data_IF_457397272116
#
_entry.id   IF_457397272116
#
_cell.length_a   1.000
_cell.length_b   1.000
_cell.length_c   1.000
_cell.angle_alpha   90.00
_cell.angle_beta   90.00
_cell.angle_gamma   90.00
#
_symmetry.space_group_name_H-M   'P 1'
#
loop_
_entity.id
_entity.type
_entity.pdbx_description
1 polymer ?
#
# COMPACT_ATOMS: atom_id res chain seq x y z
N UNK A 1 -31.76 41.81 13.72
CA UNK A 1 -30.92 41.83 12.88
C UNK A 1 -29.18 41.75 13.22
N UNK A 2 -28.95 40.36 13.01
CA UNK A 2 -27.03 40.32 12.86
C UNK A 2 -26.70 39.54 11.91
N UNK A 3 -26.41 39.79 11.05
CA UNK A 3 -25.85 38.94 10.50
C UNK A 3 -25.07 37.49 10.69
N UNK A 4 -25.37 36.44 9.88
CA UNK A 4 -24.64 35.33 9.62
C UNK A 4 -23.56 35.54 9.29
N UNK A 5 -22.55 35.35 9.06
CA UNK A 5 -21.43 35.39 8.93
C UNK A 5 -20.94 33.93 8.67
N UNK A 6 -20.84 33.05 7.59
CA UNK A 6 -20.16 31.87 6.86
C UNK A 6 -18.71 32.30 6.73
N UNK A 7 -18.41 30.99 7.65
CA UNK A 7 -16.87 30.49 7.53
C UNK A 7 -16.79 29.90 6.90
N UNK A 8 -15.93 30.14 5.77
CA UNK A 8 -15.55 29.47 4.81
C UNK A 8 -14.28 28.95 5.16
N UNK A 9 -14.09 27.91 5.80
CA UNK A 9 -12.82 26.97 5.75
C UNK A 9 -12.23 26.90 4.39
N UNK A 10 -11.36 28.00 4.66
CA UNK A 10 -10.02 27.76 3.16
C UNK A 10 -8.75 27.24 4.04
N UNK A 11 -8.37 25.59 3.29
CA UNK A 11 -7.52 25.53 3.77
C UNK A 11 -6.65 26.53 3.02
N UNK A 12 -5.80 27.64 3.97
CA UNK A 12 -4.52 28.00 3.70
C UNK A 12 -3.35 27.00 3.01
N UNK A 13 -3.32 26.50 1.87
CA UNK A 13 -2.06 26.06 1.99
C UNK A 13 -0.93 26.68 2.19
N UNK A 14 -0.18 26.36 3.24
CA UNK A 14 1.16 26.31 3.81
C UNK A 14 2.28 26.27 2.46
N UNK A 15 2.69 27.28 1.81
CA UNK A 15 3.70 27.01 0.71
C UNK A 15 5.22 27.10 1.46
N UNK A 16 6.21 26.25 1.32
CA UNK A 16 7.13 25.84 2.21
C UNK A 16 7.48 24.06 2.55
N UNK A 17 6.50 23.33 2.65
CA UNK A 17 7.60 21.97 2.34
C UNK A 17 7.04 21.29 1.56
N UNK A 18 8.00 20.91 0.60
CA UNK A 18 7.77 19.85 -0.44
C UNK A 18 6.75 18.50 -0.01
N UNK A 19 5.48 18.43 -0.05
CA UNK A 19 4.54 17.66 0.64
C UNK A 19 4.95 16.12 0.34
N UNK A 20 5.35 15.07 1.26
CA UNK A 20 6.02 13.71 0.92
C UNK A 20 5.15 12.87 0.14
N UNK A 21 5.68 12.62 -1.31
CA UNK A 21 4.83 12.19 -2.31
C UNK A 21 6.09 11.48 -3.44
N UNK A 22 5.33 10.25 -4.10
CA UNK A 22 5.79 9.69 -5.21
C UNK A 22 5.73 9.89 -6.22
N UNK A 23 6.27 9.82 -7.29
CA UNK A 23 5.97 10.27 -8.85
C UNK A 23 6.29 8.76 -9.60
N UNK A 24 5.60 8.65 -10.33
CA UNK A 24 5.48 7.62 -10.97
C UNK A 24 6.55 8.33 -12.66
N UNK A 25 7.70 7.53 -12.78
CA UNK A 25 8.06 8.11 -14.23
C UNK A 25 7.50 7.42 -15.28
N UNK A 26 7.72 7.94 -16.61
CA UNK A 26 7.14 7.56 -17.59
C UNK A 26 8.32 6.05 -18.27
N UNK A 27 8.31 4.86 -18.19
CA UNK A 27 9.02 3.50 -18.60
C UNK A 27 10.61 4.13 -17.48
N UNK A 28 10.20 4.57 -16.22
CA UNK A 28 11.22 4.49 -15.29
C UNK A 28 10.99 3.73 -14.07
N UNK A 29 11.70 4.65 -13.14
CA UNK A 29 11.96 4.60 -11.70
C UNK A 29 10.61 5.39 -11.03
N UNK A 30 10.28 4.99 -9.89
CA UNK A 30 9.82 5.92 -8.85
C UNK A 30 10.50 7.18 -8.36
N UNK A 31 10.17 8.55 -8.70
CA UNK A 31 10.41 9.53 -7.62
C UNK A 31 10.22 9.43 -6.57
N UNK A 32 11.00 9.72 -5.39
CA UNK A 32 10.37 9.67 -3.93
C UNK A 32 10.99 10.88 -3.44
N UNK A 33 10.12 11.64 -2.75
CA UNK A 33 10.06 13.03 -2.14
C UNK A 33 9.64 13.12 -0.66
N UNK A 34 11.01 13.24 0.59
CA UNK A 34 10.27 13.64 1.69
C UNK A 34 9.81 12.24 2.42
N UNK A 35 10.13 11.04 2.12
CA UNK A 35 10.05 10.11 2.77
C UNK A 35 10.92 9.53 3.33
N UNK A 36 10.80 9.00 4.30
CA UNK A 36 12.08 7.88 4.98
C UNK A 36 11.83 6.85 4.18
N UNK A 37 13.12 6.05 3.86
CA UNK A 37 13.05 4.71 3.48
C UNK A 37 13.63 3.15 4.86
N UNK A 38 13.24 2.66 4.85
CA UNK A 38 13.45 1.44 5.37
C UNK A 38 12.98 0.44 4.87
N UNK A 39 13.70 -0.74 5.85
CA UNK A 39 13.37 -2.06 5.64
C UNK A 39 12.57 -3.33 6.32
N UNK A 40 11.45 -3.78 5.64
CA UNK A 40 10.39 -4.90 6.33
C UNK A 40 10.93 -6.11 5.97
N UNK A 41 10.56 -7.06 6.65
CA UNK A 41 10.45 -8.70 6.48
C UNK A 41 9.15 -9.10 6.65
N UNK A 42 9.21 -9.91 5.78
CA UNK A 42 7.33 -10.65 6.77
C UNK A 42 7.67 -12.00 7.24
N UNK A 43 7.49 -12.58 8.00
CA UNK A 43 7.36 -13.32 8.70
C UNK A 43 6.38 -14.32 9.17
N UNK A 44 6.35 -15.67 9.08
CA UNK A 44 5.02 -16.06 10.02
C UNK A 44 4.86 -15.48 11.04
N UNK A 45 3.95 -15.43 11.92
CA UNK A 45 2.93 -15.04 13.37
C UNK A 45 2.80 -16.74 13.35
N UNK A 46 3.44 -17.10 14.60
CA UNK A 46 3.06 -18.50 15.25
C UNK A 46 2.23 -18.65 16.10
N UNK A 47 1.57 -17.33 17.08
CA UNK A 47 0.61 -17.35 17.37
C UNK A 47 -1.06 -17.19 16.63
N UNK A 48 -0.92 -16.63 15.23
CA UNK A 48 -2.00 -17.00 14.56
C UNK A 48 -1.95 -17.49 13.55
N UNK A 49 -1.04 -18.02 12.64
CA UNK A 49 -0.95 -19.00 12.00
C UNK A 49 -0.71 -18.13 10.75
N UNK A 50 -1.31 -16.13 10.91
CA UNK A 50 -0.70 -16.03 9.73
C UNK A 50 0.61 -15.16 9.59
N UNK A 51 0.53 -13.40 9.28
CA UNK A 51 1.73 -13.15 8.81
C UNK A 51 2.11 -11.86 9.89
N UNK A 52 3.32 -11.41 9.64
CA UNK A 52 4.09 -10.29 10.87
C UNK A 52 4.89 -9.39 9.70
N UNK A 53 4.73 -8.37 10.09
CA UNK A 53 5.74 -7.48 9.37
C UNK A 53 7.19 -7.28 10.73
N UNK A 54 7.94 -7.36 10.32
CA UNK A 54 9.25 -7.21 11.11
C UNK A 54 10.32 -6.36 10.50
N UNK A 55 10.07 -4.67 11.15
CA UNK A 55 11.03 -3.81 10.95
C UNK A 55 12.53 -3.90 11.18
N UNK A 56 13.08 -3.83 10.15
CA UNK A 56 14.57 -3.61 10.05
C UNK A 56 15.48 -2.28 9.90
N UNK A 57 16.40 -2.23 9.95
CA UNK A 57 17.38 -1.03 10.24
C UNK A 57 16.71 0.14 9.03
N UNK A 58 16.80 1.73 9.23
CA UNK A 58 16.57 2.38 7.93
C UNK A 58 17.32 2.08 6.82
N UNK A 59 17.45 2.63 5.43
CA UNK A 59 18.19 2.66 4.38
C UNK A 59 18.84 4.05 4.11
N UNK A 60 20.05 4.08 4.22
CA UNK A 60 20.38 5.52 4.25
C UNK A 60 19.93 6.07 2.80
N UNK A 61 20.01 7.21 2.36
CA UNK A 61 19.16 7.90 0.65
C UNK A 61 20.14 9.00 0.20
N UNK A 62 21.44 9.50 1.28
CA UNK A 62 21.61 10.53 1.20
C UNK A 62 22.93 10.68 0.23
N UNK A 63 23.58 9.00 0.04
CA UNK A 63 24.28 8.73 -1.48
C UNK A 63 23.76 8.49 -3.13
N UNK A 64 22.11 8.74 -2.87
CA UNK A 64 21.28 8.26 -3.66
C UNK A 64 20.27 9.06 -4.17
N UNK A 65 20.20 10.27 -3.23
CA UNK A 65 19.11 11.64 -3.45
C UNK A 65 20.18 12.35 -4.15
N UNK A 66 19.10 13.26 -5.07
CA UNK A 66 19.68 14.51 -5.44
C UNK A 66 20.15 15.83 -4.34
N UNK A 67 20.31 17.24 -4.49
CA UNK A 67 20.19 18.03 -4.20
C UNK A 67 18.62 18.46 -3.44
N UNK A 68 17.81 18.24 -4.08
CA UNK A 68 16.74 18.52 -3.29
C UNK A 68 16.06 17.21 -2.53
N UNK A 69 16.80 16.31 -2.07
CA UNK A 69 16.51 15.18 -1.30
C UNK A 69 15.42 14.23 -2.21
N UNK A 70 15.45 13.87 -3.30
CA UNK A 70 14.76 13.16 -3.91
C UNK A 70 15.91 11.97 -4.71
N UNK A 71 14.77 10.93 -3.93
CA UNK A 71 16.03 9.14 -4.34
C UNK A 71 14.63 8.52 -5.21
N UNK A 72 15.68 7.95 -6.11
CA UNK A 72 14.71 6.93 -7.20
C UNK A 72 14.55 5.34 -6.93
N UNK A 73 13.97 5.25 -6.73
CA UNK A 73 13.51 3.21 -6.56
C UNK A 73 13.22 2.76 -7.96
N UNK A 74 14.04 1.64 -7.74
CA UNK A 74 13.70 0.58 -9.13
C UNK A 74 12.36 0.19 -9.00
N UNK A 75 11.88 0.19 -10.51
CA UNK A 75 10.62 0.01 -10.98
C UNK A 75 10.89 -1.26 -12.01
N UNK A 76 11.56 -1.73 -12.28
CA UNK A 76 11.56 -2.46 -13.48
C UNK A 76 12.48 -4.08 -13.02
N UNK A 77 12.87 -4.15 -12.10
CA UNK A 77 13.02 -5.30 -11.28
C UNK A 77 14.88 -5.41 -11.28
N UNK A 78 15.35 -4.57 -12.37
CA UNK A 78 16.75 -4.76 -13.17
C UNK A 78 17.83 -4.54 -12.46
N UNK A 79 17.93 -3.43 -11.73
CA UNK A 79 18.65 -3.08 -10.85
C UNK A 79 19.71 -3.68 -10.15
N UNK A 80 20.89 -3.39 -10.14
CA UNK A 80 22.33 -4.03 -9.69
C UNK A 80 22.38 -3.28 -8.49
N UNK A 81 21.75 -2.12 -8.40
CA UNK A 81 21.54 -0.89 -7.05
C UNK A 81 20.49 -1.24 -6.07
N UNK A 82 19.60 -2.32 -6.02
CA UNK A 82 18.46 -2.53 -5.84
C UNK A 82 18.63 -1.89 -3.78
N UNK A 83 17.60 -1.13 -3.42
CA UNK A 83 16.55 -0.54 -3.93
C UNK A 83 16.60 0.25 -4.57
N UNK A 84 17.48 1.21 -5.28
CA UNK A 84 17.45 2.52 -5.72
C UNK A 84 18.05 1.88 -7.54
N UNK A 85 17.35 3.19 -8.50
CA UNK A 85 17.54 3.03 -9.89
C UNK A 85 19.28 3.33 -10.50
N UNK A 86 19.31 2.47 -10.82
CA UNK A 86 20.62 2.44 -11.85
C UNK A 86 20.44 2.87 -13.51
N UNK A 87 19.07 3.01 -13.93
CA UNK A 87 19.44 3.25 -15.08
C UNK A 87 19.07 1.61 -16.29
N UNK A 88 19.19 0.81 -15.62
CA UNK A 88 18.85 -0.46 -16.14
C UNK A 88 17.71 -0.56 -17.42
N UNK A 89 16.36 -0.11 -16.11
CA UNK A 89 15.37 -0.24 -17.08
C UNK A 89 15.58 0.22 -18.51
N UNK A 90 16.18 1.11 -19.04
CA UNK A 90 16.21 1.70 -20.39
C UNK A 90 16.98 0.46 -21.23
N UNK A 91 17.91 -0.67 -20.72
CA UNK A 91 18.37 -1.26 -21.48
C UNK A 91 17.58 -2.97 -21.58
N UNK A 92 16.98 -2.83 -20.54
CA UNK A 92 16.27 -3.82 -19.99
C UNK A 92 14.56 -4.14 -20.64
N UNK A 93 14.52 -3.37 -21.52
CA UNK A 93 13.06 -2.88 -22.04
C UNK A 93 11.99 -2.92 -21.12
N UNK A 94 12.10 -2.48 -20.49
CA UNK A 94 11.09 -2.21 -19.14
C UNK A 94 9.49 -1.55 -19.91
N UNK A 95 8.56 -2.30 -19.80
CA UNK A 95 7.37 -1.67 -19.84
C UNK A 95 6.81 -1.28 -18.67
N UNK A 96 6.32 0.40 -18.80
CA UNK A 96 6.52 0.78 -17.60
C UNK A 96 4.73 1.28 -17.45
N UNK A 97 3.99 0.90 -18.51
CA UNK A 97 2.55 1.58 -18.56
C UNK A 97 1.74 1.36 -17.65
N UNK A 98 1.41 2.23 -17.08
CA UNK A 98 0.05 2.06 -16.03
C UNK A 98 -0.89 1.70 -16.23
N UNK A 99 -1.51 0.42 -15.57
CA UNK A 99 -2.80 -0.23 -16.23
C UNK A 99 -3.99 -0.36 -14.98
N UNK A 100 -3.30 0.31 -13.85
CA UNK A 100 -3.96 0.17 -12.72
C UNK A 100 -4.70 1.13 -12.89
N UNK A 101 -6.42 1.14 -12.46
CA UNK A 101 -8.04 1.47 -12.82
C UNK A 101 -7.55 2.81 -11.18
N UNK A 102 -8.67 3.67 -12.36
CA UNK A 102 -8.28 5.14 -11.46
C UNK A 102 -9.23 5.26 -10.39
N UNK A 103 -10.75 4.41 -10.25
CA UNK A 103 -11.61 4.88 -9.50
C UNK A 103 -11.47 4.48 -7.97
N UNK A 104 -12.04 5.24 -7.16
CA UNK A 104 -11.97 4.89 -5.61
C UNK A 104 -11.77 3.62 -4.88
N UNK A 105 -10.87 3.03 -3.99
CA UNK A 105 -11.48 1.54 -3.50
C UNK A 105 -12.38 1.52 -3.42
N UNK A 106 -13.40 2.41 -2.64
CA UNK A 106 -14.54 2.11 -1.76
C UNK A 106 -15.47 2.04 -3.16
N UNK A 107 -15.79 2.72 -4.21
CA UNK A 107 -16.45 2.06 -5.39
C UNK A 107 -16.02 0.96 -5.47
N UNK A 108 -14.77 0.03 -6.03
CA UNK A 108 -14.70 -0.59 -6.29
C UNK A 108 -14.77 -2.07 -5.91
N UNK A 109 -15.02 -1.68 -4.29
CA UNK A 109 -14.87 -2.48 -3.35
C UNK A 109 -16.13 -3.80 -3.48
N UNK A 110 -15.59 -5.49 -3.71
CA UNK A 110 -16.80 -6.00 -3.15
C UNK A 110 -17.02 -6.15 -1.15
N UNK A 111 -18.32 -5.62 -0.88
CA UNK A 111 -18.01 -5.30 0.36
C UNK A 111 -18.85 -7.14 1.11
N UNK A 112 -18.31 -7.32 2.48
CA UNK A 112 -18.89 -8.28 2.90
C UNK A 112 -18.92 -7.89 4.35
N UNK A 113 -20.41 -8.39 5.28
CA UNK A 113 -20.64 -7.63 6.14
C UNK A 113 -20.85 -8.99 7.29
N UNK A 114 -21.04 -8.93 8.52
CA UNK A 114 -21.20 -9.73 9.38
C UNK A 114 -21.73 -8.89 10.94
N UNK A 115 -22.37 -9.43 11.35
CA UNK A 115 -22.33 -9.22 12.90
C UNK A 115 -22.23 -10.33 14.16
N UNK A 116 -21.55 -9.72 15.13
CA UNK A 116 -21.18 -10.67 16.58
C UNK A 116 -22.79 -10.98 17.28
N UNK A 117 -22.37 -11.55 18.04
CA UNK A 117 -23.74 -12.66 19.28
C UNK A 117 -24.16 -11.71 20.30
N UNK A 118 -23.27 -10.30 20.35
CA UNK A 118 -23.13 -9.02 20.91
C UNK A 118 -24.36 -8.05 20.19
N UNK A 119 -24.15 -8.27 18.93
CA UNK A 119 -24.79 -7.73 18.08
C UNK A 119 -23.47 -5.79 17.32
N UNK A 120 -22.38 -6.28 17.39
CA UNK A 120 -21.36 -5.23 17.00
C UNK A 120 -21.02 -5.64 15.40
N UNK A 121 -21.67 -5.19 14.29
CA UNK A 121 -21.41 -4.78 12.93
C UNK A 121 -19.73 -5.14 12.93
N UNK A 122 -19.85 -6.10 11.79
CA UNK A 122 -18.37 -5.69 11.05
C UNK A 122 -18.30 -5.69 8.86
N UNK A 123 -17.66 -4.59 8.98
CA UNK A 123 -17.40 -4.93 7.36
C UNK A 123 -16.63 -4.97 7.27
N UNK A 124 -16.13 -6.29 5.76
CA UNK A 124 -14.84 -6.04 5.26
C UNK A 124 -14.50 -5.68 3.73
N UNK A 125 -14.27 -4.29 3.00
CA UNK A 125 -14.15 -4.43 1.97
C UNK A 125 -13.10 -4.96 1.06
N UNK A 126 -13.18 -5.39 -0.02
CA UNK A 126 -12.25 -6.65 -0.69
C UNK A 126 -11.88 -5.55 -2.07
N UNK A 127 -10.70 -5.24 -2.41
CA UNK A 127 -10.37 -4.66 -3.98
C UNK A 127 -9.73 -5.41 -4.31
N UNK A 128 -9.68 -6.84 -4.72
CA UNK A 128 -8.98 -7.82 -5.42
C UNK A 128 -7.56 -7.89 -6.08
N UNK A 129 -7.78 -6.76 -7.17
CA UNK A 129 -6.87 -6.08 -7.91
C UNK A 129 -5.70 -5.73 -7.16
N UNK A 130 -6.16 -5.07 -6.17
CA UNK A 130 -4.68 -4.95 -5.66
C UNK A 130 -4.28 -5.72 -4.04
N UNK A 131 -4.69 -6.70 -4.89
CA UNK A 131 -3.77 -7.74 -3.59
C UNK A 131 -2.79 -7.67 -4.15
N UNK A 132 -1.37 -7.70 -3.09
CA UNK A 132 -0.27 -8.04 -3.61
C UNK A 132 0.20 -10.04 -2.78
N UNK A 133 -0.91 -10.60 -2.96
CA UNK A 133 -0.39 -11.80 -2.29
C UNK A 133 0.26 -12.11 -1.34
N UNK A 134 0.28 -11.52 -0.36
CA UNK A 134 1.19 -11.31 0.97
C UNK A 134 1.04 -12.59 2.03
N UNK A 135 -0.68 -12.91 1.99
CA UNK A 135 -1.03 -14.05 3.43
C UNK A 135 -1.88 -13.56 4.28
N UNK A 136 -1.65 -12.30 4.47
CA UNK A 136 -2.09 -11.65 5.79
C UNK A 136 -3.73 -11.63 6.21
N UNK A 137 -4.37 -12.45 4.86
CA UNK A 137 -5.80 -12.71 5.18
C UNK A 137 -6.19 -14.25 5.01
N UNK A 138 -5.18 -15.10 5.75
CA UNK A 138 -5.26 -16.13 6.16
C UNK A 138 -4.71 -16.48 6.84
N UNK A 139 -5.44 -17.04 8.12
CA UNK A 139 -4.51 -18.34 9.07
C UNK A 139 -5.38 -19.75 9.17
N UNK A 140 -4.63 -20.11 10.69
CA UNK A 140 -4.77 -21.01 10.67
C UNK A 140 -6.42 -22.26 10.59
N UNK A 141 -6.59 -22.48 9.41
CA UNK A 141 -7.75 -23.38 9.03
C UNK A 141 -8.61 -22.02 8.89
N UNK A 142 -8.55 -20.99 8.65
CA UNK A 142 -9.65 -19.88 8.55
C UNK A 142 -9.02 -18.87 7.39
N UNK A 143 -10.27 -18.22 6.64
CA UNK A 143 -9.88 -16.58 6.10
C UNK A 143 -10.36 -15.55 6.60
N UNK A 144 -10.19 -14.32 6.61
CA UNK A 144 -11.10 -13.39 6.70
C UNK A 144 -12.75 -13.27 5.93
N UNK A 145 -12.79 -14.25 4.91
CA UNK A 145 -14.11 -13.83 3.99
C UNK A 145 -15.35 -14.99 5.08
N UNK A 146 -14.36 -16.17 5.36
CA UNK A 146 -15.48 -17.14 6.42
C UNK A 146 -15.33 -16.28 7.79
N UNK A 147 -14.20 -16.10 8.47
CA UNK A 147 -14.41 -15.08 9.61
C UNK A 147 -15.50 -13.83 9.58
N UNK A 148 -15.38 -13.07 8.76
CA UNK A 148 -16.44 -12.37 8.59
C UNK A 148 -18.44 -12.24 8.84
N UNK A 149 -18.35 -13.81 8.19
CA UNK A 149 -19.67 -14.08 8.44
C UNK A 149 -20.12 -14.66 9.75
N UNK A 150 -19.06 -15.05 10.57
CA UNK A 150 -19.30 -16.05 11.88
C UNK A 150 -19.88 -14.98 12.72
N UNK A 151 -20.27 -15.19 14.06
CA UNK A 151 -20.94 -14.12 15.20
C UNK A 151 -19.87 -14.49 16.08
N UNK A 152 -18.71 -14.95 16.07
CA UNK A 152 -17.91 -15.14 17.57
C UNK A 152 -16.94 -13.75 17.39
N UNK A 153 -17.15 -12.98 18.48
CA UNK A 153 -16.35 -11.75 18.64
C UNK A 153 -15.08 -11.71 18.73
N UNK A 154 -14.12 -12.91 19.58
CA UNK A 154 -12.77 -13.21 19.02
C UNK A 154 -12.19 -13.65 17.93
N UNK A 155 -13.09 -14.09 16.71
CA UNK A 155 -12.76 -14.33 15.72
C UNK A 155 -12.97 -13.18 14.52
N UNK A 156 -14.04 -12.36 14.87
CA UNK A 156 -14.03 -10.80 14.25
C UNK A 156 -12.75 -10.02 14.65
N UNK A 157 -12.04 -10.19 16.17
CA UNK A 157 -11.03 -9.33 16.70
C UNK A 157 -9.92 -9.79 15.77
N UNK A 158 -9.50 -11.02 15.66
CA UNK A 158 -8.51 -11.73 14.66
C UNK A 158 -8.59 -11.07 13.18
N UNK A 159 -9.82 -11.22 13.06
CA UNK A 159 -10.08 -10.76 11.39
C UNK A 159 -9.57 -9.47 11.60
N UNK A 160 -9.93 -8.86 12.07
CA UNK A 160 -9.50 -7.00 12.30
C UNK A 160 -8.23 -7.18 12.45
N UNK A 161 -7.47 -7.95 12.84
CA UNK A 161 -6.30 -7.41 13.30
C UNK A 161 -5.45 -8.14 11.95
N UNK A 162 -5.78 -9.19 11.10
CA UNK A 162 -5.39 -9.52 9.66
C UNK A 162 -5.65 -8.52 8.38
N UNK A 163 -6.83 -8.08 8.61
CA UNK A 163 -7.39 -7.11 7.85
C UNK A 163 -6.53 -5.97 8.14
N UNK A 164 -6.23 -5.29 8.91
CA UNK A 164 -5.15 -4.16 9.48
C UNK A 164 -3.86 -4.56 9.09
N UNK A 165 -3.18 -5.69 8.88
CA UNK A 165 -2.10 -5.69 8.31
C UNK A 165 -1.90 -6.44 6.96
N UNK A 166 -3.29 -6.37 6.19
CA UNK A 166 -3.25 -6.36 4.85
C UNK A 166 -2.11 -4.99 3.89
N UNK A 167 -0.98 -5.31 3.46
CA UNK A 167 -0.10 -4.38 3.03
C UNK A 167 -0.35 -3.32 2.03
N UNK A 168 -1.21 -4.25 0.82
CA UNK A 168 -1.80 -3.06 0.00
C UNK A 168 -3.11 -2.24 0.23
N UNK A 169 -3.56 -2.54 1.37
CA UNK A 169 -5.21 -2.07 1.32
C UNK A 169 -5.86 -2.12 0.81
N UNK A 170 -5.66 -4.06 -0.08
CA UNK A 170 -6.66 -4.29 -0.56
C UNK A 170 -7.77 -4.64 0.21
N UNK A 171 -7.60 -5.27 1.32
CA UNK A 171 -8.62 -5.36 2.52
C UNK A 171 -8.70 -4.05 3.36
N UNK A 172 -9.73 -3.38 3.77
CA UNK A 172 -10.39 -2.71 4.46
C UNK A 172 -11.62 -3.03 5.30
N UNK A 173 -11.45 -1.87 6.20
CA UNK A 173 -12.74 -2.51 7.62
C UNK A 173 -13.51 -1.54 7.97
N UNK A 174 -14.91 -1.98 8.22
CA UNK A 174 -15.90 -0.34 8.59
C UNK A 174 -16.79 -0.90 9.94
N UNK A 175 -17.09 -0.30 10.73
CA UNK A 175 -18.15 -0.98 11.54
C UNK A 175 -19.70 -1.50 11.17
N UNK A 176 -19.61 -0.35 10.13
CA UNK A 176 -21.11 -0.04 9.14
C UNK A 176 -20.53 -0.25 7.97
N UNK A 177 -21.87 -0.46 6.37
CA UNK A 177 -21.63 -0.04 5.16
C UNK A 177 -21.87 1.21 5.22
N UNK A 178 -22.40 1.74 5.90
CA UNK A 178 -22.63 3.28 5.66
C UNK A 178 -21.61 4.05 5.78
N UNK A 179 -20.58 3.30 6.43
CA UNK A 179 -19.73 4.55 7.70
C UNK A 179 -19.14 5.86 6.67
N UNK A 180 -18.52 6.54 6.52
CA UNK A 180 -18.27 7.33 5.68
C UNK A 180 -16.71 7.35 5.63
N UNK A 181 -16.26 6.74 6.39
CA UNK A 181 -15.04 6.02 6.59
C UNK A 181 -14.45 4.79 6.88
N UNK A 182 -13.51 4.04 6.19
CA UNK A 182 -12.82 3.25 6.87
C UNK A 182 -12.11 2.83 8.12
N UNK A 183 -12.30 2.31 8.86
CA UNK A 183 -11.63 1.93 10.18
C UNK A 183 -9.56 1.68 9.98
N UNK A 184 -8.91 2.20 9.98
CA UNK A 184 -7.43 2.12 9.23
C UNK A 184 -6.71 2.37 10.66
N UNK A 185 -5.58 1.55 10.88
CA UNK A 185 -4.04 1.91 11.67
C UNK A 185 -3.86 2.89 11.09
N UNK A 186 -3.26 3.57 12.74
CA UNK A 186 -2.40 4.51 12.34
C UNK A 186 -1.02 3.81 11.94
N UNK A 187 -0.65 4.47 10.44
CA UNK A 187 0.79 3.66 10.17
C UNK A 187 1.50 4.78 10.10
N UNK A 188 3.26 4.83 10.28
CA UNK A 188 4.22 6.12 9.71
C UNK A 188 4.37 6.32 8.40
N UNK A 189 4.54 7.59 8.09
CA UNK A 189 4.36 8.00 6.79
C UNK A 189 5.87 7.27 6.17
N UNK A 190 6.33 6.56 4.92
CA UNK A 190 7.03 6.21 4.90
C UNK A 190 7.16 5.14 3.47
N UNK A 191 8.18 4.87 3.01
CA UNK A 191 8.34 3.87 2.15
C UNK A 191 9.01 2.64 2.50
N UNK A 192 8.43 1.19 2.54
CA UNK A 192 9.25 0.12 3.11
C UNK A 192 10.12 -1.25 1.98
N UNK A 193 11.10 -1.15 2.18
CA UNK A 193 11.63 -2.51 1.08
C UNK A 193 11.27 -3.71 1.60
N UNK A 194 10.12 -4.44 0.80
CA UNK A 194 10.38 -5.83 1.41
C UNK A 194 10.64 -6.82 0.81
N UNK A 195 11.67 -7.33 1.80
CA UNK A 195 12.59 -8.45 1.34
C UNK A 195 11.88 -9.13 0.37
N UNK A 196 12.66 -9.27 -0.98
CA UNK A 196 11.99 -10.13 -2.10
C UNK A 196 10.73 -9.65 -2.57
N UNK A 197 10.58 -8.69 -2.54
CA UNK A 197 8.37 -8.36 -2.65
C UNK A 197 8.38 -6.81 -2.90
N UNK A 198 7.30 -6.31 -2.66
CA UNK A 198 7.05 -5.03 -3.43
C UNK A 198 7.79 -3.70 -2.38
N UNK A 199 7.23 -2.72 -3.06
CA UNK A 199 7.45 -1.44 -1.76
C UNK A 199 6.20 -1.33 -0.63
N UNK A 200 5.97 -1.05 0.42
CA UNK A 200 5.09 -0.86 1.02
C UNK A 200 4.84 0.81 1.50
N UNK A 201 4.29 1.96 1.12
CA UNK A 201 4.12 2.43 1.10
C UNK A 201 2.93 3.05 2.20
N UNK A 202 3.23 3.67 3.33
CA UNK A 202 2.39 3.62 4.62
C UNK A 202 2.24 5.43 4.50
N UNK A 203 1.03 5.71 5.78
CA UNK A 203 0.60 7.43 6.32
C UNK A 203 0.43 7.99 5.31
N UNK A 204 -0.57 7.76 4.04
CA UNK A 204 -1.13 8.41 3.41
C UNK A 204 -0.65 9.27 2.76
N UNK A 205 0.83 8.83 1.62
CA UNK A 205 1.37 9.28 1.19
C UNK A 205 0.82 9.25 -0.54
N UNK A 206 0.77 10.51 -0.77
CA UNK A 206 0.52 10.69 -2.22
C UNK A 206 0.97 9.78 -3.64
N UNK A 207 0.41 8.84 -4.45
CA UNK A 207 1.50 8.76 -5.41
C UNK A 207 0.81 9.38 -6.95
N UNK A 208 1.50 9.61 -7.47
CA UNK A 208 0.89 10.53 -9.01
C UNK A 208 1.86 9.80 -9.96
N UNK A 209 0.72 9.49 -10.68
CA UNK A 209 1.17 9.13 -12.25
C UNK A 209 1.98 9.87 -13.25
N UNK A 210 2.53 9.25 -14.08
CA UNK A 210 3.17 9.62 -15.49
C UNK A 210 2.91 10.87 -16.29
N UNK A 211 1.80 11.45 -15.75
CA UNK A 211 0.65 12.27 -16.32
C UNK A 211 0.49 13.47 -15.53
N UNK A 212 0.90 13.50 -14.22
CA UNK A 212 0.62 14.33 -13.10
C UNK A 212 -0.70 13.52 -12.30
N UNK A 213 -1.08 13.27 -13.02
CA UNK A 213 -2.85 12.31 -11.84
C UNK A 213 -2.20 11.89 -10.81
N UNK A 214 -3.05 12.60 -9.26
CA UNK A 214 -2.84 11.40 -8.32
C UNK A 214 -3.82 10.69 -8.11
N UNK A 215 -2.94 9.00 -8.04
CA UNK A 215 -4.22 8.38 -7.36
C UNK A 215 -4.57 8.63 -6.19
N UNK A 216 -5.74 7.70 -5.74
CA UNK A 216 -6.66 8.04 -4.82
C UNK A 216 -5.56 7.83 -3.46
N UNK A 217 -5.25 9.05 -2.76
CA UNK A 217 -4.45 8.56 -1.57
C UNK A 217 -5.42 7.44 -0.48
N UNK A 218 -4.66 6.46 -0.59
CA UNK A 218 -4.68 5.46 0.87
C UNK A 218 -3.87 5.27 1.39
N UNK A 219 -4.25 5.16 2.95
CA UNK A 219 -2.82 4.80 4.53
C UNK A 219 -2.26 3.65 4.10
N UNK A 220 -2.57 2.82 3.08
CA UNK A 220 -1.40 2.13 2.40
C UNK A 220 -1.70 1.52 1.31
N UNK A 221 -0.52 1.53 0.58
CA UNK A 221 -0.20 1.02 -0.78
C UNK A 221 1.09 -0.07 -1.26
N UNK A 222 0.67 -1.07 -1.72
CA UNK A 222 2.07 -1.70 -2.28
C UNK A 222 2.58 -1.13 -3.27
N UNK A 223 3.54 -0.76 -3.86
CA UNK A 223 3.58 -0.98 -5.26
C UNK A 223 4.58 -1.79 -6.23
N UNK A 224 4.78 -1.92 -7.54
CA UNK A 224 5.48 -3.00 -8.19
C UNK A 224 6.54 -2.60 -8.25
N UNK A 225 7.62 -3.85 -7.75
CA UNK A 225 9.48 -3.59 -7.66
C UNK A 225 10.25 -4.40 -8.75
N UNK A 226 9.48 -5.40 -9.15
CA UNK A 226 9.69 -6.76 -9.97
C UNK A 226 9.50 -6.46 -11.65
N UNK A 227 8.76 -5.69 -11.68
CA UNK A 227 8.72 -4.79 -13.14
C UNK A 227 7.25 -5.46 -14.20
N UNK A 228 6.71 -6.54 -13.48
CA UNK A 228 6.01 -7.68 -14.15
C UNK A 228 4.30 -7.87 -13.89
N UNK A 229 4.81 -6.77 -13.04
CA UNK A 229 2.99 -6.71 -12.24
C UNK A 229 2.25 -6.10 -13.43
N UNK A 230 0.92 -6.61 -13.46
CA UNK A 230 -0.14 -6.81 -14.84
C UNK A 230 -0.82 -5.23 -13.74
N UNK A 231 -0.79 -4.80 -12.98
CA UNK A 231 -1.71 -3.65 -12.37
C UNK A 231 -0.78 -2.20 -11.70
N UNK A 232 -0.04 -2.02 -12.80
CA UNK A 232 1.09 -0.91 -13.04
C UNK A 232 0.34 0.51 -12.22
N UNK A 233 0.52 1.16 -11.67
CA UNK A 233 2.40 0.81 -10.53
C UNK A 233 2.09 0.55 -9.34
N UNK A 234 0.81 -0.18 -9.13
CA UNK A 234 0.66 -1.11 -8.01
C UNK A 234 0.77 -2.84 -7.94
N UNK A 235 1.33 -3.03 -7.09
CA UNK A 235 1.53 -5.15 -7.22
C UNK A 235 0.67 -5.40 -7.07
N UNK A 236 0.53 -6.65 -7.84
CA UNK A 236 -0.60 -7.69 -7.75
C UNK A 236 -0.02 -9.20 -7.23
N UNK A 237 1.31 -9.45 -6.99
CA UNK A 237 1.70 -10.30 -6.66
C UNK A 237 2.45 -11.26 -7.65
N UNK A 238 2.69 -10.53 -8.71
CA UNK A 238 3.55 -11.51 -10.00
C UNK A 238 5.01 -11.57 -9.21
N UNK A 239 5.54 -10.91 -8.61
CA UNK A 239 6.76 -10.86 -7.99
C UNK A 239 6.81 -12.37 -7.36
N UNK A 240 6.22 -13.11 -6.59
CA UNK A 240 5.75 -14.69 -6.43
C UNK A 240 5.87 -15.26 -7.62
N UNK A 241 5.70 -14.95 -8.86
CA UNK A 241 5.95 -16.12 -9.63
C UNK A 241 7.15 -16.82 -10.34
N UNK A 242 7.22 -17.46 -10.21
CA UNK A 242 8.85 -18.58 -10.28
C UNK A 242 9.52 -18.19 -11.66
N UNK A 243 8.70 -17.89 -12.74
CA UNK A 243 9.04 -17.03 -14.07
C UNK A 243 9.70 -16.04 -14.11
N UNK A 244 8.96 -15.45 -12.81
CA UNK A 244 9.33 -13.71 -12.92
C UNK A 244 10.98 -13.47 -11.88
N UNK A 245 12.22 -13.65 -12.75
CA UNK A 245 13.29 -13.55 -11.94
C UNK A 245 13.60 -12.10 -11.11
N UNK A 246 13.16 -12.48 -10.04
CA UNK A 246 13.30 -10.99 -8.89
C UNK A 246 14.01 -11.48 -7.40
N UNK A 247 15.08 -11.03 -7.56
CA UNK A 247 15.54 -11.00 -6.51
C UNK A 247 16.15 -9.41 -5.50
N UNK A 248 16.18 -9.39 -4.52
CA UNK A 248 17.23 -8.54 -3.76
C UNK A 248 18.96 -8.53 -3.76
N UNK A 249 19.30 -9.72 -4.32
CA UNK A 249 20.76 -9.75 -4.78
C UNK A 249 21.13 -9.07 -5.45
#
# INVERSE_FOLDING_TARGET
MPHLGHSTCLAQRVYGEAMAHIDVTRNGPYAVHGLPLIRLRLQPDDASGSQDWVERAPIDTSGEADAGGTYWLCRCGQSQNKPFCDGSHRTAGFDGTETAARGTHRARAKVMEGESAEGVGVVVRDVRPLCAHAGFCVADGSDVWHMVRGDDSEVHAAMRDMVDHCPSGALTRAGRPDAAHDDEPRLPLRVAVCDNAQYLVTGGASVASDDGTAYEVRNRVSLCRCGASKNKPFCDGSHADPDVAFTDS
#
